data_IF_947980165820
#
_entry.id   IF_947980165820
#
_cell.length_a   1.000
_cell.length_b   1.000
_cell.length_c   1.000
_cell.angle_alpha   90.00
_cell.angle_beta   90.00
_cell.angle_gamma   90.00
#
_symmetry.space_group_name_H-M   'P 1'
#
loop_
_entity.id
_entity.type
_entity.pdbx_description
1 polymer ?
#
# COMPACT_ATOMS: atom_id res chain seq x y z
N UNK A 1 -27.64 22.32 -4.98
CA UNK A 1 -27.17 21.14 -4.80
C UNK A 1 -27.75 21.44 -7.03
N UNK A 2 -26.87 20.66 -7.06
CA UNK A 2 -26.82 20.28 -8.87
C UNK A 2 -28.09 19.20 -8.80
N UNK A 3 -29.16 19.28 -9.86
CA UNK A 3 -29.84 18.16 -10.36
C UNK A 3 -29.60 17.31 -10.96
N UNK A 4 -28.79 16.36 -10.79
CA UNK A 4 -28.38 14.77 -11.55
C UNK A 4 -29.26 14.15 -12.03
N UNK A 5 -29.71 13.81 -13.21
CA UNK A 5 -30.91 12.74 -13.89
C UNK A 5 -30.14 11.46 -13.83
N UNK A 6 -29.15 11.13 -13.73
CA UNK A 6 -28.83 10.13 -14.13
C UNK A 6 -26.83 9.95 -13.73
N UNK A 7 -26.02 8.66 -13.50
CA UNK A 7 -25.09 8.35 -13.13
C UNK A 7 -24.16 8.69 -13.94
N UNK A 8 -24.18 9.38 -15.42
CA UNK A 8 -23.41 9.76 -16.42
C UNK A 8 -23.22 11.22 -16.09
N UNK A 9 -24.83 12.12 -15.71
CA UNK A 9 -24.66 13.38 -15.67
C UNK A 9 -23.60 14.06 -14.03
N UNK A 10 -23.18 13.10 -13.21
CA UNK A 10 -22.41 12.79 -12.00
C UNK A 10 -21.01 12.68 -12.38
N UNK A 11 -20.75 11.79 -13.51
CA UNK A 11 -19.38 11.20 -13.73
C UNK A 11 -18.93 12.54 -14.87
N UNK A 12 -20.05 13.64 -15.73
CA UNK A 12 -19.43 14.24 -16.31
C UNK A 12 -18.99 15.47 -15.58
N UNK A 13 -19.74 16.11 -14.61
CA UNK A 13 -19.20 17.23 -13.46
C UNK A 13 -18.11 16.84 -13.01
N UNK A 14 -17.89 15.53 -12.54
CA UNK A 14 -16.59 14.91 -11.15
C UNK A 14 -15.47 15.48 -12.56
N UNK A 15 -15.60 15.59 -13.62
CA UNK A 15 -14.33 15.80 -14.39
C UNK A 15 -14.36 16.94 -14.87
N UNK A 16 -15.76 17.63 -15.04
CA UNK A 16 -15.10 18.70 -15.67
C UNK A 16 -15.28 19.81 -14.29
N UNK A 17 -14.88 19.24 -12.89
CA UNK A 17 -14.81 19.99 -11.69
C UNK A 17 -12.87 19.75 -11.66
N UNK A 18 -13.05 19.08 -11.99
CA UNK A 18 -11.28 18.46 -11.12
C UNK A 18 -10.83 18.83 -10.20
N UNK A 19 -11.44 19.27 -9.26
CA UNK A 19 -11.20 19.60 -7.73
C UNK A 19 -11.49 18.48 -6.92
N UNK A 20 -10.13 17.69 -6.76
CA UNK A 20 -9.82 16.68 -5.81
C UNK A 20 -10.59 16.92 -4.65
N UNK A 21 -10.73 17.73 -3.95
CA UNK A 21 -11.52 18.63 -2.66
C UNK A 21 -12.90 18.80 -2.64
N UNK A 22 -13.61 19.03 -3.88
CA UNK A 22 -14.72 19.99 -3.95
C UNK A 22 -15.55 18.59 -3.37
N UNK A 23 -15.89 18.41 -1.90
CA UNK A 23 -16.92 17.80 -0.96
C UNK A 23 -16.52 16.13 -1.56
N UNK A 24 -16.06 15.18 -1.12
CA UNK A 24 -16.13 13.72 -1.41
C UNK A 24 -17.31 13.42 -0.86
N UNK A 25 -17.58 14.08 0.06
CA UNK A 25 -19.24 13.79 0.72
C UNK A 25 -20.70 13.74 -0.79
N UNK A 26 -20.41 14.86 -1.31
CA UNK A 26 -20.93 15.25 -2.23
C UNK A 26 -21.11 14.21 -3.33
N UNK A 27 -20.17 14.04 -4.05
CA UNK A 27 -20.52 13.16 -5.17
C UNK A 27 -20.59 12.21 -5.07
N UNK A 28 -20.05 11.25 -3.54
CA UNK A 28 -20.28 10.03 -2.94
C UNK A 28 -21.72 9.76 -3.09
N UNK A 29 -22.57 10.58 -1.99
CA UNK A 29 -24.12 10.30 -1.97
C UNK A 29 -24.60 10.39 -3.69
N UNK A 30 -24.15 11.37 -4.50
CA UNK A 30 -24.51 11.60 -5.96
C UNK A 30 -24.74 9.90 -6.47
N UNK A 31 -23.27 9.42 -6.51
CA UNK A 31 -23.06 8.52 -6.86
C UNK A 31 -23.72 7.18 -6.20
N UNK A 32 -24.04 6.94 -5.18
CA UNK A 32 -24.92 6.13 -4.46
C UNK A 32 -26.65 6.03 -4.46
N UNK A 33 -27.01 7.55 -5.03
CA UNK A 33 -28.33 8.00 -5.59
C UNK A 33 -28.87 6.85 -6.83
N UNK A 34 -27.49 6.99 -7.41
CA UNK A 34 -28.08 6.55 -8.95
C UNK A 34 -27.16 5.11 -9.34
N UNK A 35 -26.17 4.80 -8.23
CA UNK A 35 -25.64 3.70 -8.46
C UNK A 35 -26.51 2.20 -8.26
N UNK A 36 -26.26 1.24 -9.03
CA UNK A 36 -26.90 -0.14 -8.44
C UNK A 36 -24.90 -1.04 -8.21
N UNK A 37 -24.86 -1.64 -8.07
CA UNK A 37 -24.16 -2.77 -8.14
C UNK A 37 -23.41 -2.99 -9.45
N UNK A 38 -24.82 -3.22 -10.03
CA UNK A 38 -24.33 -3.84 -11.32
C UNK A 38 -24.25 -2.69 -12.26
N UNK A 39 -24.81 -1.68 -11.91
CA UNK A 39 -24.06 -0.62 -12.44
C UNK A 39 -23.16 0.06 -12.58
N UNK A 40 -22.63 0.34 -11.35
CA UNK A 40 -21.68 0.83 -11.19
C UNK A 40 -19.91 -0.32 -12.01
N UNK A 41 -20.17 -1.67 -11.69
CA UNK A 41 -19.51 -2.72 -12.38
C UNK A 41 -19.65 -2.54 -13.70
N UNK A 42 -21.31 -1.94 -14.15
CA UNK A 42 -20.57 -2.00 -15.91
C UNK A 42 -20.10 -0.32 -16.15
N UNK A 43 -20.51 0.68 -15.31
CA UNK A 43 -19.84 1.56 -15.72
C UNK A 43 -18.33 1.24 -15.46
N UNK A 44 -17.70 0.73 -14.62
CA UNK A 44 -15.97 1.09 -14.10
C UNK A 44 -15.54 0.15 -15.63
N UNK A 45 -16.22 -1.32 -15.35
CA UNK A 45 -15.87 -1.80 -17.26
C UNK A 45 -15.64 -1.06 -18.40
N UNK A 46 -16.31 -0.31 -18.82
CA UNK A 46 -16.62 1.15 -19.60
C UNK A 46 -15.35 1.66 -19.43
N UNK A 47 -15.60 2.47 -18.43
CA UNK A 47 -13.95 3.64 -18.52
C UNK A 47 -13.00 2.53 -18.32
N UNK A 48 -12.74 1.75 -17.45
CA UNK A 48 -11.43 0.58 -17.33
C UNK A 48 -11.22 0.74 -18.84
N UNK A 49 -12.08 0.17 -19.98
CA UNK A 49 -11.85 -0.64 -21.16
C UNK A 49 -11.41 0.66 -22.25
N UNK A 50 -11.98 1.85 -22.32
CA UNK A 50 -11.85 3.33 -22.68
C UNK A 50 -9.87 3.81 -22.44
N UNK A 51 -9.99 3.46 -20.71
CA UNK A 51 -8.59 4.20 -20.46
C UNK A 51 -7.55 2.56 -21.01
N UNK A 52 -7.81 1.80 -20.70
CA UNK A 52 -6.75 0.40 -21.49
C UNK A 52 -6.57 0.66 -23.02
N UNK A 53 -7.62 0.86 -23.28
CA UNK A 53 -7.19 1.31 -25.09
C UNK A 53 -6.44 2.44 -25.50
N UNK A 54 -6.57 3.82 -24.85
CA UNK A 54 -5.40 4.54 -24.76
C UNK A 54 -3.89 4.39 -24.11
N UNK A 55 -4.04 3.42 -22.85
CA UNK A 55 -2.51 3.82 -22.52
C UNK A 55 -2.09 2.68 -23.52
N UNK A 56 -2.37 1.49 -23.97
CA UNK A 56 -1.67 0.17 -24.66
C UNK A 56 -1.65 1.07 -26.60
N UNK A 57 -1.87 1.98 -26.87
CA UNK A 57 -1.46 2.96 -28.40
C UNK A 57 -0.45 3.43 -27.72
N UNK A 58 -0.22 3.72 -26.60
CA UNK A 58 0.73 5.34 -26.64
C UNK A 58 2.05 4.74 -26.20
N UNK A 59 2.88 6.24 -26.80
CA UNK A 59 4.30 5.81 -26.44
C UNK A 59 4.57 6.90 -25.48
N UNK A 60 4.62 6.51 -23.89
CA UNK A 60 4.28 6.84 -22.78
C UNK A 60 5.77 8.16 -22.47
N UNK A 61 6.51 7.97 -23.30
CA UNK A 61 8.08 9.17 -23.08
C UNK A 61 6.96 10.44 -23.77
N UNK A 62 6.19 10.27 -24.74
CA UNK A 62 5.73 11.81 -25.73
C UNK A 62 4.85 11.68 -25.19
N UNK A 63 3.66 11.42 -25.24
CA UNK A 63 2.17 11.76 -25.19
C UNK A 63 1.49 11.31 -23.69
N UNK A 64 0.15 12.88 -23.91
CA UNK A 64 -0.38 12.30 -22.52
C UNK A 64 -2.00 11.75 -22.62
N UNK A 65 -2.50 10.91 -22.23
CA UNK A 65 -3.56 10.37 -22.56
C UNK A 65 -4.29 11.47 -23.02
N UNK A 66 -5.65 11.21 -23.86
CA UNK A 66 -6.40 12.38 -24.59
C UNK A 66 -7.27 12.63 -23.41
N UNK A 67 -8.01 13.64 -23.84
CA UNK A 67 -9.34 14.05 -22.74
C UNK A 67 -9.97 13.43 -22.58
N UNK A 68 -10.41 12.25 -23.45
CA UNK A 68 -11.23 11.27 -23.18
C UNK A 68 -10.51 10.16 -22.31
N UNK A 69 -8.91 9.96 -22.42
CA UNK A 69 -8.66 8.94 -21.72
C UNK A 69 -8.24 9.47 -20.43
N UNK A 70 -7.79 10.76 -20.25
CA UNK A 70 -7.93 11.27 -18.60
C UNK A 70 -9.49 11.36 -18.46
N UNK A 71 -10.57 11.37 -19.06
CA UNK A 71 -11.61 11.17 -17.97
C UNK A 71 -11.75 10.12 -17.91
N UNK A 72 -11.56 8.87 -18.70
CA UNK A 72 -11.74 7.29 -18.51
C UNK A 72 -11.02 7.36 -16.78
N UNK A 73 -9.60 7.61 -16.43
CA UNK A 73 -8.84 7.35 -15.72
C UNK A 73 -9.72 7.99 -14.48
N UNK A 74 -10.33 9.34 -14.57
CA UNK A 74 -10.91 10.00 -12.99
C UNK A 74 -12.09 9.59 -13.01
N UNK A 75 -12.81 8.81 -14.43
CA UNK A 75 -14.60 8.70 -14.14
C UNK A 75 -14.33 6.91 -12.89
N UNK A 76 -12.93 6.16 -13.78
CA UNK A 76 -12.55 5.03 -12.94
C UNK A 76 -12.44 4.95 -11.42
N UNK A 77 -11.60 5.53 -11.11
CA UNK A 77 -11.44 6.06 -10.02
C UNK A 77 -12.68 6.33 -8.90
N UNK A 78 -12.93 7.26 -9.46
CA UNK A 78 -14.53 7.70 -8.29
C UNK A 78 -15.58 6.28 -8.61
N UNK A 79 -15.74 5.74 -9.50
CA UNK A 79 -16.53 4.45 -9.84
C UNK A 79 -16.03 3.36 -8.90
N UNK A 80 -14.63 3.16 -8.81
CA UNK A 80 -14.49 2.25 -7.80
C UNK A 80 -14.43 2.37 -6.28
N UNK A 81 -13.78 3.99 -6.01
CA UNK A 81 -14.21 4.02 -4.45
C UNK A 81 -15.52 4.12 -4.27
N UNK A 82 -17.06 4.20 -4.64
CA UNK A 82 -17.81 4.47 -4.53
C UNK A 82 -18.09 2.82 -4.55
N UNK A 83 -17.54 1.87 -4.51
CA UNK A 83 -17.93 0.46 -4.56
C UNK A 83 -17.82 0.48 -2.95
N UNK A 84 -17.03 0.83 -2.12
CA UNK A 84 -17.01 0.50 -0.83
C UNK A 84 -18.48 1.14 0.20
N UNK A 85 -19.06 2.09 -0.55
CA UNK A 85 -20.34 2.14 -0.34
C UNK A 85 -21.22 1.70 -0.48
N UNK A 86 -21.18 0.53 -1.24
CA UNK A 86 -21.79 -0.37 -1.23
C UNK A 86 -22.35 -1.64 -0.08
N UNK A 87 -21.00 -1.48 0.66
CA UNK A 87 -20.89 -2.49 1.63
C UNK A 87 -21.43 -3.84 1.74
N UNK A 88 -20.64 -4.34 0.53
CA UNK A 88 -21.15 -5.83 -0.31
C UNK A 88 -20.19 -6.53 -0.75
N UNK A 89 -19.48 -7.02 -0.07
CA UNK A 89 -18.27 -7.18 -0.34
C UNK A 89 -18.25 -8.56 -1.71
N UNK A 90 -19.63 -8.68 -2.26
CA UNK A 90 -19.69 -9.44 -3.26
C UNK A 90 -18.88 -8.86 -4.83
N UNK A 91 -18.43 -7.77 -4.44
CA UNK A 91 -17.86 -6.97 -6.05
C UNK A 91 -16.57 -7.56 -6.32
N UNK A 92 -15.48 -7.80 -5.14
CA UNK A 92 -14.50 -8.06 -4.78
C UNK A 92 -14.02 -9.16 -5.83
N UNK A 93 -14.42 -10.22 -6.45
CA UNK A 93 -14.13 -11.30 -7.63
C UNK A 93 -14.29 -10.55 -9.14
N UNK A 94 -15.33 -9.47 -9.27
CA UNK A 94 -15.56 -8.59 -10.33
C UNK A 94 -14.21 -7.33 -10.66
N UNK A 95 -13.74 -7.14 -9.79
CA UNK A 95 -12.51 -5.83 -9.61
C UNK A 95 -10.88 -6.44 -9.71
N UNK A 96 -11.09 -8.20 -9.34
CA UNK A 96 -9.73 -8.79 -9.22
C UNK A 96 -9.01 -7.97 -10.38
N UNK A 97 -9.79 -8.30 -11.66
CA UNK A 97 -9.37 -8.24 -13.30
C UNK A 97 -8.23 -6.41 -13.14
N UNK A 98 -8.42 -6.00 -12.42
CA UNK A 98 -8.00 -4.47 -12.92
C UNK A 98 -7.06 -4.18 -11.91
N UNK A 99 -6.20 -5.00 -11.07
CA UNK A 99 -5.16 -5.13 -10.39
C UNK A 99 -4.23 -5.49 -11.79
N UNK A 100 -3.60 -4.61 -11.87
CA UNK A 100 -2.74 -5.27 -13.52
C UNK A 100 -1.01 -5.77 -13.02
N UNK A 101 -0.35 -6.56 -14.00
CA UNK A 101 0.77 -6.54 -13.65
C UNK A 101 1.83 -5.73 -12.99
N UNK A 102 2.81 -5.71 -12.72
CA UNK A 102 4.21 -4.60 -12.33
C UNK A 102 5.48 -5.13 -12.38
N UNK A 103 6.50 -4.11 -12.82
CA UNK A 103 7.35 -4.57 -12.53
C UNK A 103 8.29 -4.82 -13.39
N UNK A 104 9.19 -5.62 -13.75
CA UNK A 104 10.17 -6.17 -15.02
C UNK A 104 9.94 -6.92 -15.95
N UNK A 105 8.45 -7.25 -15.64
CA UNK A 105 7.68 -8.36 -16.12
C UNK A 105 6.78 -7.64 -17.41
N UNK A 106 7.03 -6.34 -17.86
CA UNK A 106 5.57 -5.35 -18.66
C UNK A 106 6.51 -4.47 -19.18
N UNK A 107 6.99 -4.24 -20.30
CA UNK A 107 7.39 -3.15 -20.97
C UNK A 107 6.34 -1.84 -20.53
N UNK A 108 5.17 -1.67 -20.90
CA UNK A 108 4.91 0.24 -20.50
C UNK A 108 3.69 0.01 -19.57
N UNK A 109 2.58 -1.11 -19.20
CA UNK A 109 1.13 -1.09 -18.60
C UNK A 109 1.19 -1.06 -17.14
N UNK A 110 0.74 0.03 -16.39
CA UNK A 110 0.52 -0.15 -15.11
C UNK A 110 -0.49 1.06 -14.67
N UNK A 111 -1.56 0.89 -13.93
CA UNK A 111 -2.46 2.09 -12.97
C UNK A 111 -1.13 2.18 -11.63
N UNK A 112 -0.40 1.52 -11.80
CA UNK A 112 0.28 1.77 -10.62
C UNK A 112 0.79 3.04 -10.38
N UNK A 113 0.86 3.69 -9.11
CA UNK A 113 1.18 4.96 -8.85
C UNK A 113 -0.55 6.07 -8.82
N UNK A 114 -1.11 5.99 -9.57
CA UNK A 114 -2.28 6.78 -9.82
C UNK A 114 -3.41 6.55 -9.01
N UNK A 115 -3.65 5.18 -8.78
CA UNK A 115 -4.95 4.86 -8.49
C UNK A 115 -5.27 3.42 -7.32
N UNK A 116 -3.55 3.19 -7.57
CA UNK A 116 -3.40 1.31 -6.84
C UNK A 116 -3.80 1.64 -5.20
N UNK A 117 -3.17 2.78 -4.77
CA UNK A 117 -3.99 2.75 -3.23
C UNK A 117 -4.92 2.91 -3.00
N UNK A 118 -5.71 3.79 -3.35
CA UNK A 118 -6.95 3.86 -3.61
C UNK A 118 -7.76 2.20 -3.55
N UNK A 119 -7.11 1.59 -4.82
CA UNK A 119 -8.35 0.65 -5.33
C UNK A 119 -7.86 -0.21 -4.23
N UNK A 120 -6.67 -0.74 -3.58
CA UNK A 120 -5.89 -1.79 -2.62
C UNK A 120 -7.18 -1.87 -1.16
N UNK A 121 -7.09 -0.15 -0.74
CA UNK A 121 -7.93 -0.02 0.27
C UNK A 121 -9.13 -0.15 0.21
N UNK A 122 -10.29 -0.08 -0.68
CA UNK A 122 -11.14 -0.22 -1.38
C UNK A 122 -11.66 -1.66 -0.87
N UNK A 123 -11.16 -2.46 -1.44
CA UNK A 123 -11.10 -3.91 -1.48
C UNK A 123 -10.98 -4.02 -0.22
N UNK A 124 -9.74 -3.58 0.57
CA UNK A 124 -9.10 -4.13 1.67
C UNK A 124 -9.37 -3.51 2.72
N UNK A 125 -10.57 -2.93 3.19
CA UNK A 125 -10.62 -1.90 3.72
C UNK A 125 -11.30 -2.52 5.31
N UNK A 126 -10.11 -2.07 6.41
CA UNK A 126 -10.26 -2.48 7.64
C UNK A 126 -11.91 -2.70 8.45
N UNK A 127 -12.22 -1.35 7.84
CA UNK A 127 -13.76 -0.78 8.74
C UNK A 127 -14.50 -2.14 8.23
N UNK A 128 -14.85 -2.83 7.19
CA UNK A 128 -15.76 -3.72 6.55
C UNK A 128 -15.51 -5.19 6.78
N UNK A 129 -14.36 -5.70 7.98
CA UNK A 129 -14.21 -6.22 9.31
C UNK A 129 -13.88 -8.00 8.29
N UNK A 130 -13.96 -9.17 8.85
CA UNK A 130 -14.02 -10.42 8.55
C UNK A 130 -14.47 -10.90 7.09
N UNK A 131 -15.68 -10.64 6.80
CA UNK A 131 -16.38 -10.83 5.97
C UNK A 131 -15.74 -10.43 4.53
N UNK A 132 -14.77 -9.27 4.58
CA UNK A 132 -14.18 -8.77 3.15
C UNK A 132 -12.92 -9.60 3.11
N UNK A 133 -12.66 -10.05 4.28
CA UNK A 133 -11.32 -11.02 4.30
C UNK A 133 -11.63 -12.63 3.65
N UNK A 134 -13.00 -12.96 4.06
CA UNK A 134 -13.21 -14.07 3.17
C UNK A 134 -13.33 -14.22 1.73
N UNK A 135 -13.72 -12.59 1.10
CA UNK A 135 -13.53 -12.66 -0.41
C UNK A 135 -12.81 -12.78 -0.87
N UNK A 136 -11.88 -11.57 -0.03
CA UNK A 136 -10.67 -11.48 -0.85
C UNK A 136 -9.95 -12.66 -0.74
N UNK A 137 -9.76 -13.68 0.10
CA UNK A 137 -9.40 -14.90 0.07
C UNK A 137 -9.59 -15.49 -0.97
N UNK A 138 -10.55 -15.62 -1.09
CA UNK A 138 -11.46 -16.60 -2.15
C UNK A 138 -10.91 -16.17 -3.68
N UNK A 139 -10.70 -14.99 -3.68
CA UNK A 139 -10.81 -13.89 -5.12
C UNK A 139 -9.52 -13.71 -5.38
N UNK A 140 -8.11 -14.43 -4.89
CA UNK A 140 -6.66 -14.08 -5.07
C UNK A 140 -6.60 -15.11 -6.32
N UNK A 141 -7.20 -15.92 -6.55
CA UNK A 141 -6.71 -16.91 -7.62
C UNK A 141 -7.24 -16.25 -8.99
N UNK A 142 -7.70 -14.86 -8.74
CA UNK A 142 -8.50 -14.49 -10.02
C UNK A 142 -8.03 -13.26 -10.50
N UNK A 143 -7.10 -12.96 -9.29
CA UNK A 143 -5.72 -11.54 -9.85
C UNK A 143 -4.94 -11.85 -10.88
N UNK A 144 -4.25 -11.23 -12.25
CA UNK A 144 -3.36 -11.36 -13.10
C UNK A 144 -1.97 -12.42 -12.23
N UNK A 145 -1.38 -13.39 -13.00
CA UNK A 145 -0.24 -14.02 -12.77
C UNK A 145 1.02 -12.63 -12.00
N UNK A 146 1.31 -11.79 -13.17
CA UNK A 146 1.99 -10.69 -12.52
C UNK A 146 1.49 -9.50 -11.64
N UNK A 147 0.06 -9.60 -11.65
CA UNK A 147 -0.56 -8.92 -10.27
C UNK A 147 0.42 -9.43 -8.72
N UNK A 148 0.84 -10.16 -8.59
CA UNK A 148 1.80 -10.99 -7.57
C UNK A 148 1.59 -9.62 -6.00
N UNK A 149 2.27 -8.48 -6.59
CA UNK A 149 2.16 -7.59 -5.40
C UNK A 149 0.76 -7.36 -5.33
N UNK A 150 -0.51 -7.29 -5.56
CA UNK A 150 -1.52 -6.74 -5.03
C UNK A 150 -2.26 -8.21 -4.11
N UNK A 151 -1.70 -9.30 -4.59
CA UNK A 151 -2.12 -10.51 -3.15
C UNK A 151 -1.11 -10.12 -2.22
N UNK A 152 0.05 -10.09 -2.56
CA UNK A 152 0.91 -9.35 -0.99
C UNK A 152 0.19 -8.54 -0.43
N UNK A 153 -0.30 -7.42 -1.17
CA UNK A 153 -0.64 -6.33 -0.21
C UNK A 153 -2.29 -6.82 0.80
N UNK A 154 -2.84 -7.73 -0.16
CA UNK A 154 -3.97 -7.73 0.13
C UNK A 154 -3.90 -8.72 1.71
N UNK A 155 -3.16 -9.81 1.62
CA UNK A 155 -3.07 -10.79 2.87
C UNK A 155 -2.12 -10.21 3.97
N UNK A 156 -0.78 -9.35 3.85
CA UNK A 156 -0.24 -8.23 4.59
C UNK A 156 -1.10 -7.85 5.18
N UNK A 157 -2.28 -7.13 5.22
CA UNK A 157 -3.06 -5.49 5.29
C UNK A 157 -3.92 -6.89 5.89
N UNK A 158 -4.65 -7.41 5.71
CA UNK A 158 -5.34 -8.22 6.45
C UNK A 158 -4.42 -9.21 7.55
N UNK A 159 -3.52 -9.72 7.78
CA UNK A 159 -2.96 -9.90 8.90
C UNK A 159 -2.66 -8.77 9.72
N UNK A 160 -1.71 -7.89 8.97
CA UNK A 160 -1.58 -6.45 10.04
C UNK A 160 -2.86 -6.06 10.58
N UNK A 161 -4.47 -5.63 10.20
CA UNK A 161 -5.37 -5.65 10.72
C UNK A 161 -5.91 -6.11 11.94
N UNK A 162 -5.67 -7.44 11.79
CA UNK A 162 -6.08 -8.71 12.75
C UNK A 162 -5.22 -8.01 14.49
N UNK A 163 -4.10 -8.27 13.79
CA UNK A 163 -2.77 -8.29 14.85
C UNK A 163 -2.55 -6.81 15.96
N UNK A 164 -3.00 -5.32 14.74
CA UNK A 164 -2.73 -4.22 15.09
C UNK A 164 -3.38 -3.71 16.23
N UNK A 165 -4.67 -4.43 15.87
CA UNK A 165 -5.67 -3.73 17.58
C UNK A 165 -5.81 -4.56 19.09
N UNK A 166 -4.25 -5.55 18.87
CA UNK A 166 -4.37 -5.95 19.97
C UNK A 166 -4.15 -5.59 21.85
N UNK A 167 -4.99 -5.36 22.33
CA UNK A 167 -4.59 -4.99 23.58
C UNK A 167 -4.32 -6.20 24.46
N UNK A 168 -3.38 -5.54 25.67
CA UNK A 168 -2.75 -6.49 26.61
C UNK A 168 -4.20 -7.04 27.52
N UNK A 169 -4.60 -7.67 27.26
CA UNK A 169 -5.76 -8.47 27.92
C UNK A 169 -6.93 -9.38 27.43
N UNK A 170 -6.57 -9.15 26.20
CA UNK A 170 -8.22 -9.78 25.22
C UNK A 170 -7.37 -11.17 24.12
N UNK A 171 -7.59 -12.19 24.07
CA UNK A 171 -7.29 -12.72 23.11
C UNK A 171 -8.00 -12.31 21.65
N UNK A 172 -7.43 -11.61 20.31
CA UNK A 172 -8.13 -10.82 19.17
C UNK A 172 -8.61 -12.12 18.90
N UNK A 173 -9.94 -11.74 18.27
CA UNK A 173 -10.84 -12.45 17.32
C UNK A 173 -9.84 -12.16 15.99
N UNK A 174 -9.49 -13.69 15.20
CA UNK A 174 -8.23 -14.38 14.54
C UNK A 174 -9.21 -14.53 13.31
N UNK A 175 -10.02 -13.55 12.45
CA UNK A 175 -10.62 -13.82 10.77
C UNK A 175 -9.57 -14.23 9.90
N UNK A 176 -8.42 -13.22 9.90
CA UNK A 176 -7.54 -13.94 9.12
C UNK A 176 -7.36 -15.77 9.48
N UNK A 177 -7.43 -16.40 10.39
CA UNK A 177 -6.89 -17.39 10.31
C UNK A 177 -8.22 -18.48 9.85
N UNK A 178 -9.57 -17.76 9.97
CA UNK A 178 -10.71 -18.43 8.93
C UNK A 178 -10.83 -18.36 7.55
N UNK A 179 -9.74 -17.11 7.28
CA UNK A 179 -10.22 -16.57 5.49
C UNK A 179 -8.84 -17.49 5.11
N UNK A 180 -8.00 -17.56 5.66
CA UNK A 180 -6.79 -18.07 4.63
C UNK A 180 -6.72 -19.39 4.17
N UNK A 181 -7.87 -20.43 4.86
CA UNK A 181 -7.80 -21.93 4.24
C UNK A 181 -9.00 -21.79 2.70
N UNK A 182 -9.48 -20.46 2.75
CA UNK A 182 -10.26 -20.13 1.71
C UNK A 182 -9.50 -19.74 0.44
N UNK A 183 -8.49 -19.58 0.77
CA UNK A 183 -7.52 -19.12 -0.57
C UNK A 183 -7.54 -20.12 -1.37
N UNK A 184 -6.19 -20.17 -2.80
CA UNK A 184 -6.02 -21.53 -3.46
C UNK A 184 -4.20 -21.50 -2.50
N UNK A 185 -4.25 -22.99 -1.86
CA UNK A 185 -3.54 -23.47 -1.28
C UNK A 185 -1.75 -22.91 -1.48
N UNK A 186 -1.52 -23.16 -2.64
CA UNK A 186 -0.25 -22.79 -3.11
C UNK A 186 0.10 -21.42 -3.42
N UNK A 187 -0.90 -20.84 -3.55
CA UNK A 187 -0.92 -19.00 -4.07
C UNK A 187 -0.53 -18.68 -2.71
N UNK A 188 -1.86 -18.89 -1.69
CA UNK A 188 -1.32 -18.47 -0.25
C UNK A 188 0.17 -19.07 0.57
N UNK A 189 0.85 -20.47 0.24
CA UNK A 189 1.54 -20.67 1.23
C UNK A 189 3.19 -20.04 0.09
N UNK A 190 2.73 -19.68 -0.72
CA UNK A 190 3.66 -18.87 -1.39
C UNK A 190 3.94 -17.18 -1.09
N UNK A 191 3.15 -17.03 -0.93
CA UNK A 191 3.28 -15.57 -0.15
C UNK A 191 3.25 -15.22 0.83
N UNK A 192 2.90 -16.16 1.88
CA UNK A 192 3.33 -16.31 3.26
C UNK A 192 4.63 -16.56 3.43
N UNK A 193 5.17 -17.58 2.55
CA UNK A 193 6.90 -17.59 2.49
C UNK A 193 7.71 -16.43 2.16
N UNK A 194 7.31 -16.05 1.13
CA UNK A 194 7.89 -14.71 0.49
C UNK A 194 8.10 -14.01 1.65
N UNK A 195 6.69 -13.59 2.20
CA UNK A 195 6.33 -12.67 3.35
C UNK A 195 7.86 -13.02 4.89
N UNK A 196 8.04 -14.17 5.20
CA UNK A 196 8.48 -14.65 5.96
C UNK A 196 9.88 -14.30 5.94
N UNK A 197 10.60 -14.75 4.55
CA UNK A 197 11.87 -14.48 4.13
C UNK A 197 11.97 -12.83 4.05
N UNK A 198 10.99 -12.33 3.62
CA UNK A 198 11.26 -10.42 3.70
C UNK A 198 11.39 -10.09 5.01
N UNK A 199 10.88 -10.62 6.11
CA UNK A 199 10.89 -9.97 7.39
C UNK A 199 12.45 -10.63 7.83
N UNK A 200 12.86 -12.05 7.66
CA UNK A 200 14.11 -12.72 8.27
C UNK A 200 15.15 -11.73 7.85
N UNK A 201 15.03 -11.52 6.28
CA UNK A 201 15.81 -10.67 5.77
C UNK A 201 16.03 -9.33 6.54
N UNK A 202 14.96 -8.67 6.54
CA UNK A 202 14.66 -6.92 7.57
C UNK A 202 15.28 -7.45 8.37
N UNK A 203 14.97 -8.08 9.69
CA UNK A 203 15.64 -8.29 10.75
C UNK A 203 16.89 -8.49 11.00
N UNK A 204 17.73 -9.36 10.16
CA UNK A 204 18.85 -9.53 9.81
C UNK A 204 19.77 -8.41 9.20
N UNK A 205 19.01 -7.61 8.53
CA UNK A 205 19.70 -6.30 8.31
C UNK A 205 19.64 -5.21 9.27
N UNK A 206 18.28 -4.97 10.10
CA UNK A 206 18.52 -4.41 11.18
C UNK A 206 19.17 -4.59 12.69
N UNK A 207 19.50 -6.13 12.75
CA UNK A 207 20.38 -6.57 13.81
C UNK A 207 21.69 -5.90 13.20
N UNK A 208 22.06 -6.41 12.19
CA UNK A 208 23.97 -6.05 11.65
C UNK A 208 23.58 -4.33 11.62
N UNK A 209 22.72 -3.71 11.56
CA UNK A 209 22.82 -2.29 11.34
C UNK A 209 22.57 -1.81 12.99
N UNK A 210 22.33 -2.19 14.01
CA UNK A 210 22.43 -2.06 15.36
C UNK A 210 23.73 -2.59 15.27
N UNK A 211 24.23 -3.48 15.10
CA UNK A 211 25.38 -4.54 15.71
C UNK A 211 26.85 -3.19 15.17
N UNK A 212 26.27 -2.75 14.27
CA UNK A 212 27.75 -2.06 13.69
C UNK A 212 27.51 -0.74 14.02
N UNK A 213 26.13 -0.03 14.82
CA UNK A 213 26.44 0.97 15.39
C UNK A 213 26.86 0.60 17.02
N UNK A 214 26.85 -0.24 17.77
CA UNK A 214 27.17 -0.40 19.11
C UNK A 214 28.84 -1.43 18.67
N UNK A 215 29.47 -1.85 17.58
CA UNK A 215 30.82 -1.27 17.62
C UNK A 215 31.30 0.00 17.14
N UNK A 216 30.55 0.72 16.54
CA UNK A 216 31.75 1.93 16.62
C UNK A 216 31.12 3.13 18.04
N UNK A 217 30.32 2.86 18.47
CA UNK A 217 30.23 3.33 20.07
C UNK A 217 31.31 3.09 20.92
N UNK A 218 31.76 1.43 20.93
CA UNK A 218 32.78 0.66 21.82
C UNK A 218 34.07 1.67 20.75
N UNK A 219 33.97 1.53 19.76
CA UNK A 219 35.45 1.81 18.96
C UNK A 219 35.63 3.51 19.69
N UNK A 220 34.75 4.66 19.23
CA UNK A 220 34.55 5.67 19.48
C UNK A 220 34.81 6.27 21.08
N UNK A 221 34.36 4.82 22.22
CA UNK A 221 34.81 5.33 23.22
C UNK A 221 36.13 4.72 23.81
N UNK A 222 36.29 3.50 22.89
CA UNK A 222 37.89 3.10 22.89
C UNK A 222 38.91 4.61 22.98
N UNK A 223 38.61 5.05 21.82
CA UNK A 223 39.49 6.21 21.07
C UNK A 223 38.96 7.21 22.19
N UNK A 224 38.42 7.66 23.07
CA UNK A 224 37.76 8.57 23.94
C UNK A 224 38.86 8.03 24.91
N UNK A 225 38.50 7.39 25.76
CA UNK A 225 39.54 6.13 26.59
C UNK A 225 40.95 6.34 26.26
N UNK A 226 41.61 6.50 25.17
CA UNK A 226 43.05 6.72 24.87
C UNK A 226 43.20 7.70 25.14
N UNK A 227 42.46 8.68 24.57
CA UNK A 227 42.92 10.25 24.24
C UNK A 227 42.95 10.88 25.71
N UNK A 228 41.87 10.64 26.78
CA UNK A 228 42.01 10.86 28.03
C UNK A 228 43.38 10.53 28.75
N UNK A 229 43.83 8.87 28.72
CA UNK A 229 45.00 8.45 29.30
C UNK A 229 46.43 9.29 28.65
N UNK A 230 46.52 9.07 27.30
CA UNK A 230 47.35 9.89 26.91
C UNK A 230 47.74 11.49 26.98
N UNK A 231 46.65 12.27 27.27
CA UNK A 231 46.55 14.10 27.69
C UNK A 231 46.54 13.96 29.14
N UNK A 232 46.49 13.05 30.12
CA UNK A 232 46.52 12.72 31.31
C UNK A 232 48.16 12.31 31.75
N UNK A 233 48.51 11.71 30.87
CA UNK A 233 49.71 11.39 31.15
C UNK A 233 50.93 11.97 30.86
N UNK A 234 50.52 13.42 29.60
CA UNK A 234 51.34 14.47 29.16
C UNK A 234 50.97 15.67 30.02
N UNK A 235 50.32 15.46 31.05
CA UNK A 235 49.89 16.70 32.03
C UNK A 235 50.85 16.14 33.11
N UNK A 236 50.34 14.81 33.73
CA UNK A 236 51.31 14.30 34.97
C UNK A 236 53.03 14.05 35.08
N UNK A 237 53.13 13.87 33.37
CA UNK A 237 54.86 14.64 33.26
C UNK A 237 54.91 15.77 33.10
N UNK A 238 54.04 16.76 32.72
CA UNK A 238 54.48 18.60 33.33
C UNK A 238 54.25 18.85 34.57
N UNK A 239 53.93 17.80 35.82
CA UNK A 239 53.58 18.32 36.74
C UNK A 239 54.95 17.62 37.41
N UNK A 240 55.20 16.61 36.98
CA UNK A 240 56.60 16.28 37.68
C UNK A 240 58.18 16.84 37.37
N UNK A 241 58.07 17.51 36.63
CA UNK A 241 58.87 18.88 35.97
C UNK A 241 59.43 20.16 35.98
N UNK A 242 57.89 20.10 37.06
CA UNK A 242 57.62 21.97 37.73
C UNK A 242 58.06 21.79 39.31
N UNK A 243 57.74 20.58 39.82
CA UNK A 243 58.13 20.29 41.60
C UNK A 243 59.62 20.02 41.54
N UNK A 244 60.56 19.49 40.90
CA UNK A 244 62.34 19.15 40.88
C UNK A 244 62.67 20.42 40.50
N UNK A 245 62.24 21.92 40.12
CA UNK A 245 62.98 22.74 39.87
C UNK A 245 62.76 23.84 41.21
N UNK A 246 62.49 23.27 42.05
CA UNK A 246 62.74 24.51 43.52
C UNK A 246 62.66 23.83 44.82
N UNK A 247 63.55 22.98 44.57
CA UNK A 247 64.63 22.76 46.07
C UNK A 247 66.02 22.60 45.22
#
# INVERSE_FOLDING_TARGET
MKNYTCLQDVLDDLYETQEIDAGEKYWKEAIKKFATKEGLLKALSHYFELWDREERDRDYLRELLSLEGQKASWCFYYLFEALSSLKDPSFIPQVMRYFLPSGKEVDHWGMEDIWTEMMLQTVADSDLGPTYMHWIMRSLHLLHPGARWAASYFIFNMIYHTFDDMTSGQFPDLPVVDALPLGKRDLVLSLLDEKIERYKQSLEEKKKKILNNVLICITLFTYMLFAFFTSSFVFSSRHINTTLVNI
#
